data_IF_153521575947
#
_entry.id   IF_153521575947
#
_cell.length_a   1.000
_cell.length_b   1.000
_cell.length_c   1.000
_cell.angle_alpha   90.00
_cell.angle_beta   90.00
_cell.angle_gamma   90.00
#
_symmetry.space_group_name_H-M   'P 1'
#
loop_
_entity.id
_entity.type
_entity.pdbx_description
1 polymer ?
#
# COMPACT_ATOMS: atom_id res chain seq x y z
N UNK A 1 3.49 27.70 -13.03
CA UNK A 1 3.25 26.28 -12.63
C UNK A 1 2.54 26.38 -11.77
N UNK A 2 1.88 24.67 -11.90
CA UNK A 2 0.67 24.66 -11.22
C UNK A 2 1.15 24.19 -9.57
N UNK A 3 0.50 24.96 -9.05
CA UNK A 3 0.74 24.52 -7.16
C UNK A 3 -0.25 23.07 -6.85
N UNK A 4 0.30 22.51 -6.40
CA UNK A 4 -0.46 20.91 -5.92
C UNK A 4 -0.88 21.47 -4.60
N UNK A 5 -1.89 21.25 -4.45
CA UNK A 5 -2.64 21.62 -2.85
C UNK A 5 -3.35 20.14 -2.39
N UNK A 6 -3.39 19.36 -2.83
CA UNK A 6 -3.08 17.86 -2.53
C UNK A 6 -2.47 16.70 -3.39
N UNK A 7 -1.89 15.78 -2.29
CA UNK A 7 -1.68 14.62 -2.73
C UNK A 7 -2.45 13.50 -2.00
N UNK A 8 -2.94 12.12 -2.93
CA UNK A 8 -3.30 11.10 -2.37
C UNK A 8 -2.87 9.80 -2.78
N UNK A 9 -2.40 9.16 -2.08
CA UNK A 9 -2.30 7.86 -2.30
C UNK A 9 -3.21 6.71 -1.99
N UNK A 10 -3.77 5.87 -3.45
CA UNK A 10 -5.11 5.31 -2.62
C UNK A 10 -4.74 3.96 -3.12
N UNK A 11 -4.84 3.22 -1.49
CA UNK A 11 -4.41 2.07 -1.54
C UNK A 11 -5.30 0.80 -1.41
N UNK A 12 -4.62 -0.53 -1.47
CA UNK A 12 -5.93 -1.06 -1.78
C UNK A 12 -5.90 -1.37 0.19
N UNK A 13 -4.82 -1.23 0.63
CA UNK A 13 -5.16 -1.23 2.41
C UNK A 13 -6.15 0.11 3.07
N UNK A 14 -5.35 0.72 2.36
CA UNK A 14 -5.45 2.57 3.06
C UNK A 14 -5.17 3.41 1.98
N UNK A 15 -5.96 4.27 2.77
CA UNK A 15 -5.90 5.47 1.62
C UNK A 15 -5.33 6.85 2.17
N UNK A 16 -4.59 7.39 1.80
CA UNK A 16 -3.73 8.70 2.58
C UNK A 16 -3.56 9.88 1.77
N UNK A 17 -4.02 10.82 2.14
CA UNK A 17 -4.31 12.32 1.92
C UNK A 17 -2.98 13.19 2.53
N UNK A 18 -2.39 13.57 1.63
CA UNK A 18 -1.35 14.74 2.18
C UNK A 18 -1.78 15.97 1.41
N UNK A 19 -1.81 16.97 2.29
CA UNK A 19 -2.10 18.39 2.42
C UNK A 19 -0.88 19.46 2.59
N UNK A 20 -0.35 20.44 1.40
CA UNK A 20 0.78 21.18 1.40
C UNK A 20 0.63 22.08 2.10
N UNK A 21 1.63 22.11 3.35
CA UNK A 21 2.15 22.68 4.01
C UNK A 21 1.61 22.62 5.53
N UNK A 22 0.88 21.21 5.44
CA UNK A 22 0.39 20.32 7.03
C UNK A 22 1.37 19.16 6.80
N UNK A 23 0.97 18.14 5.57
CA UNK A 23 1.55 16.92 6.04
C UNK A 23 0.47 15.63 5.75
N UNK A 24 0.99 14.97 5.79
CA UNK A 24 0.24 13.74 6.20
C UNK A 24 -1.64 14.33 7.03
N UNK A 25 -2.39 14.32 6.10
CA UNK A 25 -3.53 14.67 6.40
C UNK A 25 -5.06 13.53 7.38
N UNK A 26 -5.09 12.68 6.57
CA UNK A 26 -5.92 11.31 6.62
C UNK A 26 -4.83 10.62 5.73
N UNK A 27 -5.24 8.86 7.11
CA UNK A 27 -4.49 7.71 6.74
C UNK A 27 -5.76 6.70 7.06
N UNK A 28 -6.56 6.46 6.46
CA UNK A 28 -7.88 5.65 6.49
C UNK A 28 -7.95 4.53 5.91
N UNK A 29 -8.84 3.29 6.50
CA UNK A 29 -8.67 2.17 5.65
C UNK A 29 -9.42 2.40 4.06
N UNK A 30 -9.24 2.06 3.14
CA UNK A 30 -10.18 1.68 1.93
C UNK A 30 -10.68 0.96 1.86
N UNK A 31 -11.84 1.35 2.32
CA UNK A 31 -13.01 0.12 2.88
C UNK A 31 -14.47 1.65 3.21
N UNK A 32 -15.46 0.56 2.36
CA UNK A 32 -16.76 1.03 2.69
C UNK A 32 -17.99 0.01 3.21
N UNK A 33 -18.34 0.33 4.09
CA UNK A 33 -19.77 -0.45 4.28
C UNK A 33 -21.04 -0.53 3.67
N UNK A 34 -21.21 -1.36 2.81
CA UNK A 34 -22.58 -1.12 2.13
C UNK A 34 -23.49 -2.00 2.85
N UNK A 35 -24.55 -1.49 2.70
CA UNK A 35 -26.52 -2.10 3.42
C UNK A 35 -27.09 -2.99 2.15
N UNK A 36 -26.54 -4.17 1.60
CA UNK A 36 -26.87 -5.10 0.45
C UNK A 36 -28.59 -5.19 -0.07
N UNK A 37 -29.33 -4.64 1.38
CA UNK A 37 -30.69 -4.26 0.87
C UNK A 37 -31.10 -2.99 0.58
N UNK A 38 -30.35 -2.01 0.99
CA UNK A 38 -30.64 -0.74 0.43
C UNK A 38 -30.21 -0.33 -1.54
N UNK A 39 -31.68 -0.39 -2.03
CA UNK A 39 -31.26 -0.48 -3.49
C UNK A 39 -30.76 0.99 -3.93
N UNK A 40 -31.09 2.16 -3.00
CA UNK A 40 -30.73 3.81 -3.33
C UNK A 40 -29.59 4.25 -2.51
N UNK A 41 -29.30 3.84 -1.84
CA UNK A 41 -28.32 4.42 -0.90
C UNK A 41 -26.88 3.60 -0.15
N UNK A 42 -26.75 2.41 -0.31
CA UNK A 42 -26.17 1.40 0.00
C UNK A 42 -25.04 1.94 1.36
N UNK A 43 -24.06 2.53 1.03
CA UNK A 43 -23.31 3.08 1.60
C UNK A 43 -23.14 3.67 3.24
N UNK A 44 -23.07 3.39 3.64
CA UNK A 44 -23.30 3.09 5.53
C UNK A 44 -22.27 4.00 6.28
N UNK A 45 -20.75 3.43 5.83
CA UNK A 45 -20.13 4.23 6.81
C UNK A 45 -18.58 4.03 5.44
N UNK A 46 -17.31 4.61 5.87
CA UNK A 46 -16.05 4.56 5.21
C UNK A 46 -15.05 4.58 6.10
N UNK A 47 -14.01 4.13 5.92
CA UNK A 47 -13.17 4.08 6.48
C UNK A 47 -13.18 3.61 7.82
N UNK A 48 -12.25 4.68 8.93
CA UNK A 48 -12.39 4.43 10.34
C UNK A 48 -14.17 4.59 11.06
N UNK A 49 -15.42 5.09 10.14
CA UNK A 49 -16.26 5.23 10.47
C UNK A 49 -16.92 4.11 10.59
N UNK A 50 -16.54 2.83 9.92
CA UNK A 50 -17.37 1.95 9.72
C UNK A 50 -17.10 1.04 11.20
N UNK A 51 -15.74 1.15 12.01
CA UNK A 51 -15.63 1.04 13.59
C UNK A 51 -16.33 1.74 14.01
N UNK A 52 -17.87 2.51 13.73
CA UNK A 52 -18.39 2.78 14.68
C UNK A 52 -19.93 2.54 14.58
N UNK A 53 -19.96 1.84 13.47
CA UNK A 53 -21.49 1.01 13.62
C UNK A 53 -21.55 -0.51 14.31
N UNK A 54 -22.29 0.00 15.57
CA UNK A 54 -22.31 -1.63 16.42
C UNK A 54 -23.26 -2.53 16.33
N UNK A 55 -24.67 -2.63 15.23
CA UNK A 55 -25.39 -3.54 15.13
C UNK A 55 -24.48 -4.07 13.87
N UNK A 56 -23.37 -4.33 13.31
CA UNK A 56 -23.98 -4.73 12.28
C UNK A 56 -24.76 -6.43 11.59
N UNK A 57 -25.24 -6.23 10.60
CA UNK A 57 -26.65 -7.22 10.31
C UNK A 57 -25.80 -8.29 8.92
N UNK A 58 -25.98 -9.68 8.53
CA UNK A 58 -25.53 -10.17 7.64
C UNK A 58 -25.83 -9.75 6.23
N UNK A 59 -26.79 -8.38 6.36
CA UNK A 59 -26.83 -7.79 5.27
C UNK A 59 -25.67 -6.63 4.68
N UNK A 60 -25.39 -7.05 5.81
CA UNK A 60 -23.47 -6.10 5.81
C UNK A 60 -22.22 -6.27 5.16
N UNK A 61 -21.87 -5.50 4.41
CA UNK A 61 -20.56 -6.02 3.56
C UNK A 61 -19.37 -5.27 3.51
N UNK A 62 -18.57 -5.34 3.90
CA UNK A 62 -17.36 -4.26 3.87
C UNK A 62 -16.52 -4.70 2.05
N UNK A 63 -16.87 -3.43 1.39
CA UNK A 63 -16.09 -3.99 0.14
C UNK A 63 -14.68 -2.60 -0.45
N UNK A 64 -13.69 -3.14 -0.80
CA UNK A 64 -13.18 -2.16 -1.24
C UNK A 64 -12.86 -1.71 -2.51
N UNK A 65 -13.07 -0.33 -3.15
CA UNK A 65 -12.92 -0.28 -4.57
C UNK A 65 -11.59 -0.01 -5.26
N UNK A 66 -10.96 -0.80 -4.42
CA UNK A 66 -9.54 -0.93 -4.90
C UNK A 66 -8.85 -2.16 -4.83
N UNK A 67 -8.19 -2.91 -6.44
CA UNK A 67 -7.87 -4.29 -5.92
C UNK A 67 -6.61 -4.56 -6.82
N UNK A 68 -5.32 -4.72 -6.11
CA UNK A 68 -4.21 -4.71 -7.27
C UNK A 68 -3.28 -4.08 -7.59
N UNK A 69 -3.71 -2.67 -7.06
CA UNK A 69 -3.53 -1.20 -6.85
C UNK A 69 -4.54 -0.40 -8.55
N UNK A 70 -5.28 -1.29 -8.56
CA UNK A 70 -6.22 -0.59 -9.73
C UNK A 70 -7.67 -0.86 -8.71
N UNK A 71 -8.41 0.61 -9.59
CA UNK A 71 -10.00 1.06 -9.12
C UNK A 71 -10.84 0.22 -9.71
N UNK A 72 -11.04 -0.08 -8.77
CA UNK A 72 -12.24 -1.78 -9.45
C UNK A 72 -13.74 -1.17 -9.50
N UNK A 73 -13.79 -0.09 -8.72
CA UNK A 73 -15.26 0.27 -8.79
C UNK A 73 -15.48 2.27 -8.51
N UNK A 74 -15.38 2.58 -9.51
CA UNK A 74 -15.18 3.89 -9.38
C UNK A 74 -16.00 4.76 -8.63
N UNK A 75 -16.75 4.41 -8.91
CA UNK A 75 -18.15 4.71 -7.96
C UNK A 75 -18.28 4.92 -6.58
N UNK A 76 -18.03 3.62 -5.97
CA UNK A 76 -17.15 3.54 -4.08
C UNK A 76 -16.07 4.53 -4.19
N UNK A 77 -15.19 4.45 -5.36
CA UNK A 77 -13.92 5.20 -5.02
C UNK A 77 -14.01 6.48 -5.05
N UNK A 78 -15.06 7.52 -5.59
CA UNK A 78 -15.80 8.63 -5.69
C UNK A 78 -16.36 8.93 -4.18
N UNK A 79 -16.88 8.06 -4.11
CA UNK A 79 -17.92 8.30 -2.90
C UNK A 79 -17.53 8.45 -1.45
N UNK A 80 -16.37 7.35 -1.28
CA UNK A 80 -15.43 7.11 -0.19
C UNK A 80 -14.32 8.49 0.00
N UNK A 81 -13.64 8.46 -1.64
CA UNK A 81 -12.95 9.89 -1.79
C UNK A 81 -13.40 11.18 -1.25
N UNK A 82 -14.56 11.16 -1.28
CA UNK A 82 -15.74 12.40 -1.44
C UNK A 82 -15.75 13.00 0.64
N UNK A 83 -15.70 11.70 0.74
CA UNK A 83 -16.14 11.61 2.04
C UNK A 83 -14.57 12.04 3.23
N UNK A 84 -13.79 11.56 2.41
CA UNK A 84 -12.75 11.77 3.21
C UNK A 84 -11.69 13.10 2.89
N UNK A 85 -11.85 13.56 1.78
CA UNK A 85 -11.66 14.82 1.39
C UNK A 85 -12.43 16.08 2.25
N UNK A 86 -14.11 16.12 2.50
CA UNK A 86 -15.06 16.94 3.38
C UNK A 86 -14.21 16.46 5.23
N UNK A 87 -13.83 15.14 5.59
CA UNK A 87 -12.84 15.13 6.93
C UNK A 87 -11.74 15.57 6.82
N UNK A 88 -11.03 16.42 6.12
CA UNK A 88 -9.70 17.16 5.77
C UNK A 88 -9.98 18.59 4.98
N UNK A 89 -11.61 18.64 5.40
CA UNK A 89 -11.48 19.99 5.03
C UNK A 89 -11.57 20.96 3.64
N UNK A 90 -11.41 19.87 2.47
CA UNK A 90 -11.50 20.20 1.01
C UNK A 90 -13.04 20.46 0.74
N UNK A 91 -13.18 21.70 0.23
CA UNK A 91 -14.83 22.07 -0.18
C UNK A 91 -14.45 22.10 -1.60
N UNK A 92 -15.77 21.22 -2.23
CA UNK A 92 -15.77 21.17 -3.58
C UNK A 92 -15.18 22.09 -4.55
N UNK A 93 -15.73 23.08 -4.21
CA UNK A 93 -15.96 24.33 -5.48
C UNK A 93 -14.89 24.64 -4.93
N UNK A 94 -13.74 24.60 -4.68
CA UNK A 94 -12.02 25.36 -4.10
C UNK A 94 -11.45 24.38 -4.44
N UNK A 95 -11.29 23.29 -5.47
CA UNK A 95 -10.48 22.06 -5.14
C UNK A 95 -10.02 22.65 -6.48
N UNK A 96 -8.25 22.75 -6.25
CA UNK A 96 -7.09 23.42 -7.48
C UNK A 96 -6.57 21.96 -7.96
N UNK A 97 -5.73 22.09 -7.75
CA UNK A 97 -4.53 20.50 -8.43
C UNK A 97 -4.54 19.31 -7.50
N UNK A 98 -4.26 18.03 -8.09
CA UNK A 98 -4.27 17.25 -7.28
C UNK A 98 -3.49 16.21 -8.16
N UNK A 99 -2.95 15.70 -6.89
CA UNK A 99 -1.38 14.72 -7.33
C UNK A 99 -1.90 13.21 -6.84
N UNK A 100 -2.14 12.19 -7.66
CA UNK A 100 -2.13 10.85 -7.75
C UNK A 100 -1.12 10.23 -7.26
N UNK A 101 -0.09 9.76 -6.23
CA UNK A 101 0.74 9.04 -6.18
C UNK A 101 0.23 7.43 -6.58
N UNK A 102 0.29 6.62 -7.59
CA UNK A 102 0.14 5.40 -8.06
C UNK A 102 0.94 4.33 -7.96
N UNK A 103 0.72 3.07 -8.27
CA UNK A 103 1.53 2.14 -8.42
C UNK A 103 2.28 1.85 -9.51
N UNK A 104 3.28 1.78 -9.89
CA UNK A 104 4.80 1.69 -10.98
C UNK A 104 3.80 1.03 -12.34
N UNK A 105 3.14 0.26 -12.36
CA UNK A 105 3.16 -0.64 -13.57
C UNK A 105 0.77 -0.97 -13.97
N UNK A 106 1.07 0.27 -14.28
CA UNK A 106 -0.47 1.03 -14.16
C UNK A 106 -0.41 0.77 -15.97
N UNK A 107 -1.66 0.13 -16.58
CA UNK A 107 -2.09 0.59 -18.04
C UNK A 107 -2.28 2.18 -18.17
N UNK A 108 -2.14 2.40 -19.74
CA UNK A 108 -2.37 4.08 -20.01
C UNK A 108 -4.02 4.09 -19.28
N UNK A 109 -4.91 3.15 -19.53
CA UNK A 109 -6.55 2.89 -19.28
C UNK A 109 -6.57 3.16 -17.71
N UNK A 110 -5.62 2.38 -17.03
CA UNK A 110 -5.75 3.11 -15.47
C UNK A 110 -5.23 3.67 -15.20
N UNK A 111 -4.45 4.53 -15.31
CA UNK A 111 -3.85 5.88 -15.50
C UNK A 111 -5.14 7.28 -15.85
N UNK A 112 -5.43 6.64 -17.26
CA UNK A 112 -6.85 7.40 -17.14
C UNK A 112 -7.62 7.72 -16.24
N UNK A 113 -7.91 5.94 -16.24
CA UNK A 113 -8.98 6.51 -14.87
C UNK A 113 -8.62 6.84 -13.26
N UNK A 114 -7.38 7.34 -13.04
CA UNK A 114 -6.79 7.81 -12.42
C UNK A 114 -7.38 9.51 -12.46
N UNK A 115 -6.89 9.49 -13.29
CA UNK A 115 -6.98 11.29 -13.80
C UNK A 115 -8.89 11.58 -13.94
N UNK A 116 -9.77 10.80 -14.27
CA UNK A 116 -10.90 10.70 -15.07
C UNK A 116 -11.93 11.11 -13.51
N UNK A 117 -11.20 10.18 -12.33
CA UNK A 117 -12.07 10.15 -10.82
C UNK A 117 -10.76 11.59 -10.27
N UNK A 118 -10.01 11.98 -10.55
CA UNK A 118 -9.67 13.27 -9.90
C UNK A 118 -10.29 14.49 -10.50
N UNK A 119 -11.30 14.28 -11.58
CA UNK A 119 -11.90 15.44 -12.20
C UNK A 119 -13.26 15.31 -11.85
N UNK A 120 -13.67 13.99 -11.55
CA UNK A 120 -15.04 13.62 -11.21
C UNK A 120 -15.19 14.27 -9.94
N UNK A 121 -14.05 14.22 -8.87
CA UNK A 121 -14.06 14.81 -7.73
C UNK A 121 -13.98 16.37 -7.61
N UNK A 122 -13.68 17.11 -8.47
CA UNK A 122 -14.18 18.41 -8.65
C UNK A 122 -12.97 19.35 -8.80
N UNK A 123 -11.55 18.45 -9.15
CA UNK A 123 -10.05 18.96 -9.09
C UNK A 123 -10.07 19.75 -10.43
N UNK A 124 -9.30 20.58 -10.87
CA UNK A 124 -9.44 21.44 -11.80
C UNK A 124 -7.82 20.71 -12.72
N UNK A 125 -7.02 20.20 -12.12
CA UNK A 125 -5.74 19.84 -12.59
C UNK A 125 -5.48 18.96 -11.82
N UNK A 126 -5.51 17.42 -12.80
CA UNK A 126 -4.87 16.39 -12.03
C UNK A 126 -4.12 15.70 -12.63
N UNK A 127 -3.00 15.40 -11.90
CA UNK A 127 -1.68 14.76 -11.81
C UNK A 127 -1.02 13.44 -11.53
N UNK A 128 -0.81 12.37 -12.45
CA UNK A 128 0.04 11.10 -11.54
C UNK A 128 1.36 11.20 -11.34
N UNK A 129 2.23 10.61 -10.23
CA UNK A 129 3.38 10.73 -9.92
C UNK A 129 3.47 8.75 -9.45
N UNK A 130 4.48 8.28 -10.01
CA UNK A 130 4.74 7.03 -9.55
C UNK A 130 4.83 6.80 -7.99
N UNK A 131 4.62 6.20 -7.37
CA UNK A 131 4.91 6.00 -5.60
C UNK A 131 6.31 5.77 -5.50
N UNK A 132 7.14 5.35 -6.31
CA UNK A 132 8.44 4.60 -6.16
C UNK A 132 9.19 6.27 -6.08
N UNK A 133 8.75 6.90 -7.34
CA UNK A 133 9.53 8.28 -7.48
C UNK A 133 9.44 9.09 -6.24
N UNK A 134 8.31 9.70 -6.00
CA UNK A 134 8.17 10.15 -4.51
C UNK A 134 9.03 9.39 -3.43
N UNK A 135 8.84 8.04 -3.42
CA UNK A 135 9.78 7.31 -2.25
C UNK A 135 11.46 7.74 -2.21
N UNK A 136 12.01 7.53 -3.64
CA UNK A 136 12.91 8.13 -3.45
C UNK A 136 13.88 9.42 -3.67
N UNK A 137 12.39 10.56 -3.12
CA UNK A 137 12.67 11.87 -2.97
C UNK A 137 12.63 11.51 -1.28
N UNK A 138 11.92 10.86 -0.39
CA UNK A 138 12.35 10.48 0.67
C UNK A 138 13.52 10.02 1.56
N UNK A 139 14.00 9.44 -0.11
CA UNK A 139 15.68 8.90 0.83
C UNK A 139 16.61 9.62 0.30
N UNK A 140 16.10 10.92 -0.07
CA UNK A 140 17.15 12.07 -0.37
C UNK A 140 18.31 11.39 -1.66
N UNK A 141 17.72 10.61 -2.47
CA UNK A 141 18.61 10.13 -3.36
C UNK A 141 18.68 10.62 -5.22
N UNK A 142 19.92 11.37 -5.45
CA UNK A 142 20.07 12.33 -6.17
C UNK A 142 19.37 11.91 -7.51
N UNK A 143 17.95 12.27 -7.68
CA UNK A 143 17.10 11.84 -8.88
C UNK A 143 17.87 11.95 -10.27
N UNK A 144 18.80 13.06 -10.44
CA UNK A 144 19.49 13.78 -10.99
C UNK A 144 20.51 12.63 -11.60
N UNK A 145 21.22 11.76 -10.90
CA UNK A 145 22.13 10.83 -10.77
C UNK A 145 21.64 10.09 -12.06
N UNK A 146 22.78 9.29 -12.96
CA UNK A 146 22.61 8.19 -14.08
C UNK A 146 22.05 7.07 -13.09
N UNK A 147 22.58 6.26 -11.73
CA UNK A 147 22.78 5.09 -11.51
C UNK A 147 20.92 4.65 -11.46
N UNK A 148 20.82 3.44 -11.68
CA UNK A 148 19.60 3.05 -11.29
C UNK A 148 19.86 2.70 -9.38
N UNK A 149 18.23 2.45 -8.86
CA UNK A 149 17.86 2.54 -7.94
C UNK A 149 17.12 1.64 -7.99
N UNK A 150 16.87 0.93 -7.46
CA UNK A 150 15.42 -0.09 -6.74
C UNK A 150 14.62 0.28 -5.47
N UNK A 151 13.35 0.42 -5.84
CA UNK A 151 12.38 0.32 -4.72
C UNK A 151 11.35 -1.15 -4.71
N UNK A 152 11.10 -1.45 -3.29
CA UNK A 152 9.72 -2.69 -3.17
C UNK A 152 9.01 -2.01 -2.47
N UNK A 153 7.96 -1.60 -2.70
CA UNK A 153 7.11 -1.61 -1.74
C UNK A 153 5.78 -2.28 -1.76
N UNK A 154 6.34 -2.85 -0.41
CA UNK A 154 5.46 -4.82 0.30
C UNK A 154 3.99 -3.84 1.04
N UNK A 155 3.01 -3.60 0.09
CA UNK A 155 1.71 -3.27 0.87
C UNK A 155 0.58 -4.25 1.39
N UNK A 156 -0.49 -3.34 1.23
CA UNK A 156 -1.71 -4.92 2.10
C UNK A 156 -2.12 -5.80 1.12
N UNK A 157 -1.86 -5.31 -0.22
CA UNK A 157 -2.93 -6.15 -1.48
C UNK A 157 -2.18 -6.09 -2.78
N UNK A 158 -0.80 -5.32 -2.83
CA UNK A 158 -0.27 -5.62 -3.84
C UNK A 158 1.34 -5.33 -3.50
N UNK A 159 2.28 -5.81 -4.07
CA UNK A 159 4.01 -5.35 -3.51
C UNK A 159 4.27 -4.67 -5.30
N UNK A 160 4.42 -3.53 -5.40
CA UNK A 160 5.21 -2.78 -6.30
C UNK A 160 6.98 -3.04 -6.02
N UNK A 161 7.26 -3.29 -7.24
CA UNK A 161 8.92 -3.34 -7.76
C UNK A 161 9.11 -2.37 -8.63
N UNK A 162 10.04 -1.47 -8.20
CA UNK A 162 10.12 -0.48 -9.63
C UNK A 162 11.84 -0.18 -9.41
N UNK A 163 12.41 0.10 -10.51
CA UNK A 163 13.62 0.42 -11.11
C UNK A 163 13.81 1.99 -11.71
N UNK A 164 14.22 2.76 -11.21
CA UNK A 164 14.18 4.48 -11.24
C UNK A 164 15.35 4.53 -11.87
N UNK A 165 15.66 5.72 -12.98
CA UNK A 165 16.68 5.81 -13.62
C UNK A 165 16.30 7.84 -13.24
N UNK A 166 16.90 8.28 -13.18
CA UNK A 166 16.98 10.11 -13.57
C UNK A 166 15.49 10.76 -13.22
N UNK A 167 14.84 10.10 -11.86
CA UNK A 167 13.72 9.86 -11.72
C UNK A 167 12.32 9.54 -12.55
N UNK A 168 12.94 8.51 -13.61
CA UNK A 168 11.86 8.07 -14.13
C UNK A 168 12.13 6.51 -14.39
N UNK A 169 10.33 6.03 -13.97
CA UNK A 169 10.60 4.17 -14.20
C UNK A 169 10.57 4.02 -14.92
N UNK A 170 12.02 3.03 -15.13
CA UNK A 170 12.68 2.43 -16.49
C UNK A 170 11.86 0.93 -16.61
N UNK A 171 11.69 0.44 -15.07
CA UNK A 171 11.61 -0.95 -15.58
C UNK A 171 10.36 -1.10 -14.21
N UNK A 172 9.92 -2.24 -14.13
CA UNK A 172 8.63 -2.70 -12.88
C UNK A 172 7.44 -3.21 -13.12
N UNK A 173 7.06 -3.92 -11.78
CA UNK A 173 6.11 -4.51 -12.03
C UNK A 173 5.44 -4.66 -10.93
N UNK A 174 3.88 -4.40 -11.02
CA UNK A 174 3.10 -4.58 -9.62
C UNK A 174 1.97 -5.70 -9.93
N UNK A 175 2.45 -6.68 -8.63
CA UNK A 175 2.30 -7.77 -8.50
C UNK A 175 0.57 -7.73 -7.77
N UNK A 176 -0.30 -8.33 -7.57
CA UNK A 176 -1.53 -8.64 -6.98
C UNK A 176 -0.85 -9.37 -5.93
N UNK A 177 -0.02 -9.25 -4.83
CA UNK A 177 0.37 -10.19 -3.61
C UNK A 177 0.89 -8.97 -2.41
N UNK A 178 -0.17 -9.15 -1.28
CA UNK A 178 0.34 -8.41 -0.28
C UNK A 178 -0.12 -8.83 1.29
N UNK A 179 -0.11 -7.81 1.98
CA UNK A 179 -0.31 -8.46 3.35
C UNK A 179 -1.58 -9.14 3.53
N UNK A 180 -2.68 -9.25 2.51
CA UNK A 180 -4.06 -9.42 2.81
C UNK A 180 -3.63 -11.13 2.42
N UNK A 181 -2.74 -11.51 1.61
CA UNK A 181 -2.56 -12.98 1.38
C UNK A 181 -1.95 -13.85 2.75
N UNK A 182 -1.20 -13.06 3.16
CA UNK A 182 -0.63 -13.44 4.33
C UNK A 182 -1.91 -13.59 5.80
N UNK A 183 -2.56 -12.40 5.64
CA UNK A 183 -3.88 -13.17 6.29
C UNK A 183 -4.65 -13.53 6.44
N UNK A 184 -5.38 -14.14 4.92
CA UNK A 184 -5.63 -15.17 4.24
C UNK A 184 -5.63 -16.84 4.70
N UNK A 185 -3.87 -16.57 4.45
CA UNK A 185 -2.75 -17.53 5.23
C UNK A 185 -2.19 -18.14 6.55
N UNK A 186 -3.40 -16.89 7.13
CA UNK A 186 -2.95 -17.08 8.77
C UNK A 186 -4.20 -17.74 9.73
N UNK A 187 -5.60 -17.40 8.29
CA UNK A 187 -6.64 -17.64 8.76
C UNK A 187 -6.58 -19.24 8.38
N UNK A 188 -5.89 -19.99 7.22
CA UNK A 188 -6.26 -21.05 6.90
C UNK A 188 -5.50 -22.17 7.92
N UNK A 189 -4.37 -21.52 8.36
CA UNK A 189 -3.24 -22.20 9.36
C UNK A 189 -4.05 -22.57 10.41
N UNK A 190 -4.57 -20.96 10.99
CA UNK A 190 -5.38 -21.33 12.43
C UNK A 190 -6.83 -22.55 12.15
N UNK A 191 -7.39 -22.56 11.06
CA UNK A 191 -8.30 -23.29 10.57
C UNK A 191 -8.37 -24.54 10.77
N UNK A 192 -6.85 -25.11 10.15
CA UNK A 192 -6.46 -26.25 9.94
C UNK A 192 -5.43 -27.02 11.16
N UNK A 193 -4.78 -26.32 12.17
CA UNK A 193 -4.21 -26.20 12.35
C UNK A 193 -5.25 -26.60 14.51
N UNK A 194 -6.21 -25.61 14.48
CA UNK A 194 -7.17 -25.48 15.72
C UNK A 194 -8.60 -25.88 15.23
N UNK A 195 -8.79 -26.34 14.48
CA UNK A 195 -10.15 -26.14 13.86
C UNK A 195 -11.12 -24.29 14.62
N UNK A 196 -10.67 -23.73 14.14
CA UNK A 196 -11.23 -22.85 14.38
C UNK A 196 -11.18 -21.66 13.66
N UNK A 197 -12.44 -20.83 13.93
CA UNK A 197 -12.85 -19.74 12.34
C UNK A 197 -12.53 -18.29 13.18
N UNK A 198 -11.41 -18.11 12.35
CA UNK A 198 -11.04 -16.11 12.94
C UNK A 198 -11.50 -15.09 12.05
N UNK A 199 -11.64 -14.07 11.90
CA UNK A 199 -11.73 -13.43 10.80
C UNK A 199 -10.59 -13.05 10.25
N UNK A 200 -10.51 -12.11 9.32
CA UNK A 200 -9.32 -11.66 8.27
C UNK A 200 -8.63 -10.77 9.24
N UNK A 201 -9.76 -9.71 9.82
CA UNK A 201 -9.32 -8.57 10.98
C UNK A 201 -8.46 -9.02 11.85
N UNK A 202 -9.00 -10.15 12.50
CA UNK A 202 -7.96 -10.91 13.72
C UNK A 202 -6.73 -11.53 12.98
N UNK A 203 -6.89 -12.20 11.94
CA UNK A 203 -5.14 -12.72 11.39
C UNK A 203 -4.64 -11.47 10.68
N UNK A 204 -4.96 -10.07 10.52
CA UNK A 204 -4.23 -9.17 10.83
C UNK A 204 -3.55 -8.14 11.64
N UNK A 205 -4.38 -8.48 13.09
CA UNK A 205 -3.86 -8.03 14.55
C UNK A 205 -3.25 -9.06 14.81
N UNK A 206 -3.01 -10.44 14.68
CA UNK A 206 -1.94 -11.84 14.57
C UNK A 206 -1.00 -11.46 13.81
N UNK A 207 -0.69 -10.95 12.84
CA UNK A 207 0.26 -10.28 11.72
C UNK A 207 0.85 -8.75 12.63
N UNK A 208 0.14 -8.51 12.71
CA UNK A 208 0.55 -7.35 13.16
C UNK A 208 1.38 -7.41 14.34
N UNK A 209 1.33 -8.07 15.37
CA UNK A 209 1.74 -8.44 16.63
C UNK A 209 3.02 -9.27 16.73
N UNK A 210 2.75 -10.43 15.84
CA UNK A 210 4.38 -11.47 15.35
C UNK A 210 4.58 -11.10 14.14
N UNK A 211 5.10 -9.74 14.11
CA UNK A 211 5.34 -9.20 12.41
C UNK A 211 7.35 -9.86 12.26
N UNK A 212 7.82 -10.85 12.76
CA UNK A 212 8.84 -11.19 12.47
C UNK A 212 8.94 -13.00 11.63
N UNK A 213 10.24 -12.82 11.41
CA UNK A 213 10.83 -13.94 9.91
C UNK A 213 12.45 -14.82 10.91
N UNK A 214 12.42 -14.02 12.11
CA UNK A 214 13.67 -14.97 12.40
C UNK A 214 13.18 -15.73 13.39
N UNK A 215 14.54 -17.02 13.45
CA UNK A 215 14.27 -18.46 13.54
C UNK A 215 13.99 -18.53 15.08
N UNK A 216 14.13 -17.49 15.71
CA UNK A 216 14.78 -17.73 17.32
C UNK A 216 14.02 -16.76 18.14
N UNK A 217 13.29 -16.09 17.60
CA UNK A 217 12.36 -14.51 17.83
C UNK A 217 11.03 -15.55 19.19
N UNK A 218 11.36 -14.49 19.91
CA UNK A 218 9.78 -15.23 21.04
C UNK A 218 8.95 -14.58 21.09
N UNK A 219 8.64 -13.37 20.16
CA UNK A 219 7.44 -13.27 19.84
C UNK A 219 6.19 -14.02 19.73
N UNK A 220 5.24 -13.50 20.65
CA UNK A 220 3.93 -14.60 20.27
C UNK A 220 2.93 -13.21 20.54
N UNK A 221 1.45 -13.88 20.67
CA UNK A 221 0.08 -12.87 20.71
C UNK A 221 -0.92 -13.97 21.27
N UNK A 222 -1.76 -13.84 22.03
CA UNK A 222 -3.27 -14.47 22.90
C UNK A 222 -3.86 -13.98 22.04
N UNK A 223 -4.82 -14.93 21.67
CA UNK A 223 -6.27 -14.48 20.79
C UNK A 223 -7.03 -15.18 21.56
N UNK A 224 -8.26 -14.43 21.40
CA UNK A 224 -8.91 -15.20 21.73
C UNK A 224 -9.98 -15.92 20.42
N UNK A 225 -10.21 -16.97 20.54
CA UNK A 225 -10.91 -17.85 19.91
C UNK A 225 -12.51 -18.39 19.98
N UNK A 226 -13.49 -18.53 19.38
CA UNK A 226 -14.56 -19.09 19.74
C UNK A 226 -14.72 -19.99 19.01
N UNK A 227 -15.15 -21.49 19.79
CA UNK A 227 -15.34 -22.66 19.47
C UNK A 227 -16.66 -22.76 18.33
N UNK A 228 -16.74 -23.99 17.99
CA UNK A 228 -18.29 -24.11 17.11
C UNK A 228 -19.57 -24.36 17.84
N UNK A 229 -19.63 -24.51 18.97
CA UNK A 229 -20.62 -24.28 20.16
C UNK A 229 -20.79 -22.95 20.90
N UNK A 230 -20.00 -21.69 20.22
CA UNK A 230 -20.07 -20.73 21.06
C UNK A 230 -19.14 -20.21 22.05
N UNK A 231 -18.20 -21.48 23.03
CA UNK A 231 -17.28 -21.09 23.87
C UNK A 231 -15.68 -20.69 23.56
N UNK A 232 -15.73 -19.47 24.38
CA UNK A 232 -14.51 -18.71 23.99
C UNK A 232 -13.30 -19.34 25.02
N UNK A 233 -12.24 -19.40 24.16
CA UNK A 233 -10.83 -19.79 24.27
C UNK A 233 -9.92 -19.06 24.20
N UNK A 234 -8.66 -18.93 25.16
CA UNK A 234 -7.37 -18.25 24.59
C UNK A 234 -6.55 -18.76 23.87
N UNK A 235 -5.85 -18.40 22.48
CA UNK A 235 -4.57 -19.49 22.05
C UNK A 235 -3.55 -18.38 21.61
N UNK A 236 -2.59 -19.15 22.93
CA UNK A 236 -0.97 -18.41 22.06
C UNK A 236 -0.41 -19.04 20.87
N UNK A 237 0.01 -18.05 20.05
CA UNK A 237 0.29 -18.10 18.81
C UNK A 237 1.93 -17.34 18.96
N UNK A 238 3.14 -18.23 18.48
CA UNK A 238 4.15 -17.99 18.72
C UNK A 238 4.75 -17.41 17.14
N UNK A 239 5.62 -16.46 16.79
CA UNK A 239 6.35 -16.62 15.86
C UNK A 239 7.03 -17.43 14.87
N UNK A 240 6.80 -18.74 15.67
CA UNK A 240 7.74 -20.05 15.14
C UNK A 240 6.56 -20.89 14.27
N UNK A 241 5.22 -20.74 14.88
CA UNK A 241 4.17 -21.11 14.09
C UNK A 241 3.89 -20.28 12.84
N UNK A 242 3.78 -19.11 12.82
CA UNK A 242 3.69 -18.47 11.83
C UNK A 242 4.77 -18.06 10.74
N UNK A 243 6.09 -18.55 11.04
CA UNK A 243 6.98 -18.49 9.92
C UNK A 243 7.19 -18.80 8.65
N UNK A 244 6.43 -20.17 8.37
CA UNK A 244 6.11 -21.03 7.05
C UNK A 244 5.39 -19.94 6.12
N UNK A 245 4.64 -19.58 7.14
CA UNK A 245 3.26 -18.36 6.38
C UNK A 245 4.28 -17.72 5.91
N UNK A 246 5.07 -16.66 6.66
CA UNK A 246 5.48 -15.16 6.10
C UNK A 246 6.96 -15.90 5.12
N UNK A 247 7.94 -16.85 5.26
CA UNK A 247 8.60 -17.36 4.42
C UNK A 247 8.01 -17.73 3.12
N UNK A 248 7.31 -18.37 2.35
CA UNK A 248 6.16 -18.82 1.73
C UNK A 248 5.82 -17.34 1.38
N UNK A 249 5.53 -16.37 1.67
CA UNK A 249 4.75 -15.01 1.30
C UNK A 249 5.89 -14.52 0.87
N UNK A 250 7.25 -14.15 1.44
CA UNK A 250 8.50 -13.50 0.72
C UNK A 250 9.28 -14.10 -0.11
N UNK A 251 9.00 -15.41 -0.28
CA UNK A 251 9.60 -15.84 -1.37
C UNK A 251 8.70 -15.52 -2.50
N UNK A 252 7.94 -15.06 -2.90
CA UNK A 252 6.89 -14.73 -4.18
C UNK A 252 7.71 -13.74 -3.94
N UNK A 253 7.63 -12.45 -3.08
CA UNK A 253 8.23 -10.95 -3.35
C UNK A 253 9.35 -11.25 -3.61
N UNK A 254 10.29 -12.24 -3.45
CA UNK A 254 11.58 -12.00 -4.09
C UNK A 254 11.73 -12.92 -5.62
N UNK A 255 10.90 -13.86 -6.06
CA UNK A 255 10.53 -14.17 -7.56
C UNK A 255 10.27 -12.80 -7.89
N UNK A 256 9.68 -11.59 -7.52
CA UNK A 256 9.04 -10.35 -8.47
C UNK A 256 10.10 -9.65 -8.16
N UNK A 257 11.08 -9.83 -7.27
CA UNK A 257 12.34 -8.67 -7.13
C UNK A 257 13.26 -9.40 -8.65
N UNK A 258 13.44 -11.04 -9.06
CA UNK A 258 14.14 -11.31 -9.37
C UNK A 258 13.61 -11.02 -11.34
N UNK A 259 12.09 -11.18 -11.12
CA UNK A 259 11.81 -11.14 -12.46
C UNK A 259 11.67 -9.66 -12.68
N UNK A 260 12.03 -8.26 -12.34
CA UNK A 260 12.15 -7.10 -12.47
C UNK A 260 13.92 -7.23 -12.91
N UNK A 261 14.41 -7.32 -12.15
CA UNK A 261 15.96 -7.57 -12.49
C UNK A 261 16.19 -8.32 -13.44
N UNK A 262 15.52 -9.48 -13.80
CA UNK A 262 15.89 -9.90 -15.43
C UNK A 262 15.38 -9.79 -16.31
N UNK A 263 14.63 -8.45 -16.53
CA UNK A 263 14.38 -8.07 -17.72
C UNK A 263 15.04 -6.39 -17.75
N UNK A 264 16.17 -6.63 -16.99
CA UNK A 264 17.36 -4.98 -17.16
C UNK A 264 17.89 -5.39 -17.46
N UNK A 265 19.08 -4.39 -18.44
CA UNK A 265 20.09 -4.45 -19.09
C UNK A 265 21.23 -4.62 -18.00
N UNK A 266 22.14 -5.15 -18.33
CA UNK A 266 23.45 -5.52 -17.29
C UNK A 266 23.97 -4.27 -16.58
N UNK A 267 23.97 -3.17 -17.14
CA UNK A 267 23.93 -2.09 -16.56
C UNK A 267 23.48 -1.93 -15.97
N UNK A 268 22.57 -1.90 -16.06
CA UNK A 268 21.00 -1.33 -14.94
C UNK A 268 21.19 -2.51 -13.66
N UNK A 269 21.61 -3.45 -13.58
CA UNK A 269 22.08 -4.61 -12.76
C UNK A 269 22.96 -4.43 -12.10
N UNK A 270 24.43 -4.07 -12.99
CA UNK A 270 25.43 -3.88 -12.06
C UNK A 270 24.79 -2.28 -11.01
N UNK A 271 24.20 -1.58 -11.73
CA UNK A 271 23.83 -0.29 -11.07
C UNK A 271 23.18 -1.02 -9.66
N UNK A 272 22.42 -1.44 -9.47
CA UNK A 272 21.15 -2.04 -8.76
C UNK A 272 22.32 -3.22 -7.94
N UNK A 273 23.56 -3.98 -8.02
CA UNK A 273 24.21 -4.22 -6.96
C UNK A 273 25.51 -3.41 -6.59
N UNK A 274 25.24 -1.95 -6.82
CA UNK A 274 25.77 -1.54 -6.22
C UNK A 274 25.21 -0.37 -5.26
N UNK A 275 24.02 0.38 -5.32
CA UNK A 275 22.73 0.97 -4.96
C UNK A 275 21.87 0.10 -4.35
N UNK A 276 21.89 -0.83 -4.23
CA UNK A 276 20.90 -1.26 -3.44
C UNK A 276 19.37 -1.60 -3.25
N UNK A 277 18.43 -2.60 -2.94
CA UNK A 277 17.44 -2.53 -2.79
C UNK A 277 16.78 -2.03 -1.30
N UNK A 278 15.68 -0.58 -1.39
CA UNK A 278 15.03 -0.44 -0.69
C UNK A 278 13.87 -1.03 -0.47
N UNK A 279 13.24 -1.45 0.75
CA UNK A 279 12.04 -1.89 1.05
C UNK A 279 11.21 -0.76 1.57
N UNK A 280 10.06 -0.61 1.05
CA UNK A 280 8.83 0.91 1.80
C UNK A 280 7.76 -0.57 1.64
N UNK A 281 6.38 0.21 2.41
CA UNK A 281 5.17 -0.60 2.27
C UNK A 281 4.99 -1.15 3.88
N UNK A 282 3.91 -1.14 3.96
CA UNK A 282 3.28 -1.89 5.96
C UNK A 282 4.78 -2.83 6.15
N UNK A 283 4.12 -3.98 5.03
CA UNK A 283 5.29 -5.53 5.09
C UNK A 283 6.76 -5.33 5.48
N UNK A 284 7.59 -4.35 5.20
CA UNK A 284 8.64 -3.46 5.36
C UNK A 284 9.40 -3.35 6.56
N UNK A 285 8.18 -3.22 7.74
CA UNK A 285 8.47 -3.54 9.50
C UNK A 285 8.74 -4.58 9.39
N UNK A 286 8.89 -5.92 8.97
CA UNK A 286 9.17 -7.17 9.41
C UNK A 286 9.83 -7.58 9.89
N UNK A 287 10.32 -7.98 10.76
CA UNK A 287 11.84 -8.18 11.62
C UNK A 287 12.39 -8.83 11.19
N UNK A 288 13.87 -8.81 10.13
CA UNK A 288 14.40 -9.37 9.73
C UNK A 288 14.41 -10.08 7.99
N UNK A 289 13.64 -9.28 7.35
CA UNK A 289 12.91 -9.43 6.18
C UNK A 289 14.22 -8.97 5.26
N UNK A 290 14.98 -7.68 5.65
CA UNK A 290 15.80 -6.96 5.37
C UNK A 290 17.36 -8.28 4.44
N UNK A 291 17.27 -8.77 5.35
CA UNK A 291 18.56 -10.34 5.54
C UNK A 291 17.89 -11.05 4.85
N UNK A 292 16.84 -11.73 4.77
CA UNK A 292 16.25 -12.98 4.32
C UNK A 292 15.84 -12.32 2.78
N UNK A 293 15.53 -10.90 2.44
CA UNK A 293 15.89 -11.06 0.61
C UNK A 293 17.14 -10.96 0.04
N UNK A 294 18.29 -10.16 1.01
CA UNK A 294 19.68 -10.20 0.62
C UNK A 294 19.83 -11.45 0.56
N UNK A 295 19.91 -12.68 1.41
CA UNK A 295 20.51 -13.46 1.29
C UNK A 295 19.64 -14.53 -0.17
N UNK A 296 18.62 -14.44 -0.71
CA UNK A 296 17.56 -14.77 -1.32
C UNK A 296 18.23 -14.18 -2.84
N UNK A 297 18.62 -13.05 -3.16
CA UNK A 297 18.87 -12.20 -4.22
C UNK A 297 19.98 -11.79 -4.22
N UNK A 298 21.06 -11.60 -2.90
CA UNK A 298 22.48 -11.60 -3.35
C UNK A 298 23.28 -10.36 -3.28
N UNK A 299 21.66 -9.29 -3.40
CA UNK A 299 21.91 -7.75 -3.37
C UNK A 299 21.64 -7.42 -2.45
N UNK A 300 22.23 -5.90 -2.02
CA UNK A 300 22.32 -5.20 -0.61
C UNK A 300 20.51 -4.89 -0.30
N UNK A 301 20.06 -4.71 0.58
CA UNK A 301 19.11 -4.72 1.02
C UNK A 301 18.19 -3.52 2.16
N UNK A 302 17.79 -2.82 2.42
CA UNK A 302 17.73 -1.34 3.24
C UNK A 302 16.74 -1.31 3.58
N UNK A 303 16.15 -1.63 5.10
CA UNK A 303 14.74 -1.09 5.15
C UNK A 303 14.80 0.26 5.58
N UNK A 304 13.61 0.46 5.13
CA UNK A 304 13.17 2.45 5.69
C UNK A 304 12.51 2.55 6.49
N UNK A 305 12.82 3.46 7.05
CA UNK A 305 12.29 4.55 8.49
C UNK A 305 10.87 4.50 7.95
N UNK A 306 9.48 4.05 8.94
CA UNK A 306 8.58 4.29 8.88
C UNK A 306 7.75 4.18 6.90
N UNK A 307 7.74 2.61 6.98
CA UNK A 307 8.21 2.51 5.64
C UNK A 307 6.53 2.65 4.74
N UNK A 308 5.72 2.72 5.14
CA UNK A 308 4.26 2.81 4.74
C UNK A 308 4.05 4.58 4.48
N UNK A 309 5.11 4.99 4.93
CA UNK A 309 4.93 6.45 4.23
C UNK A 309 5.96 7.16 3.13
N UNK A 310 6.48 6.35 3.34
CA UNK A 310 8.08 6.99 2.40
C UNK A 310 7.26 7.72 0.88
N UNK A 311 6.66 7.09 0.36
CA UNK A 311 6.04 7.95 -0.87
C UNK A 311 5.20 9.27 -0.17
N UNK A 312 4.60 9.56 0.89
CA UNK A 312 3.54 10.62 0.97
C UNK A 312 4.88 11.64 1.27
N UNK A 313 6.19 11.31 2.32
CA UNK A 313 7.34 12.14 2.51
C UNK A 313 8.25 12.75 1.74
N UNK A 314 8.00 11.45 0.56
CA UNK A 314 8.79 12.29 -0.12
C UNK A 314 8.00 13.11 -1.17
N UNK A 315 6.76 12.82 -1.42
CA UNK A 315 5.89 13.84 -2.02
C UNK A 315 5.60 15.23 -1.60
N UNK A 316 5.73 15.14 -0.05
CA UNK A 316 5.93 16.13 0.74
C UNK A 316 7.15 17.08 0.58
N UNK A 317 8.64 16.64 0.47
CA UNK A 317 9.54 17.22 0.00
C UNK A 317 9.06 17.78 -1.54
N UNK A 318 8.84 16.96 -2.47
CA UNK A 318 8.33 17.55 -4.11
C UNK A 318 7.82 19.10 -3.76
N UNK A 319 6.60 18.83 -3.20
CA UNK A 319 5.69 20.15 -2.92
C UNK A 319 6.21 21.24 -2.92
N UNK A 320 7.74 21.27 -1.56
CA UNK A 320 8.66 21.94 -1.32
C UNK A 320 9.76 22.50 -2.60
N UNK A 321 9.42 21.47 -3.60
CA UNK A 321 10.34 22.18 -5.24
C UNK A 321 9.40 21.74 -6.48
N UNK A 322 8.43 22.91 -6.30
CA UNK A 322 7.63 22.85 -7.50
C UNK A 322 8.41 22.70 -8.64
N UNK A 323 9.72 23.43 -9.14
CA UNK A 323 10.47 22.52 -10.52
C UNK A 323 10.51 21.62 -10.42
N UNK A 324 11.37 20.73 -9.89
CA UNK A 324 11.77 19.18 -9.90
C UNK A 324 10.08 18.06 -9.72
N UNK A 325 9.48 18.66 -9.25
CA UNK A 325 7.60 18.23 -9.08
C UNK A 325 7.40 18.41 -10.52
N UNK A 326 7.48 19.27 -11.13
CA UNK A 326 7.21 19.70 -12.74
C UNK A 326 7.74 18.85 -13.86
N UNK A 327 9.08 18.51 -13.63
CA UNK A 327 9.35 17.21 -14.48
C UNK A 327 9.80 16.34 -14.16
N UNK A 328 8.88 15.68 -13.10
CA UNK A 328 8.45 14.08 -12.79
C UNK A 328 7.67 13.49 -12.94
N UNK A 329 6.51 14.97 -12.76
CA UNK A 329 4.99 14.16 -13.04
C UNK A 329 4.54 14.02 -14.41
N UNK A 330 3.91 13.12 -14.47
CA UNK A 330 3.52 13.15 -16.10
C UNK A 330 1.90 14.05 -16.63
N UNK A 331 1.47 14.97 -16.79
CA UNK A 331 0.88 15.68 -17.01
C UNK A 331 0.15 15.57 -18.35
N UNK A 332 -1.31 14.83 -17.81
CA UNK A 332 -2.25 14.18 -19.47
C UNK A 332 -2.79 15.66 -19.50
N UNK A 333 -2.55 16.46 -20.88
CA UNK A 333 -2.44 17.68 -21.53
C UNK A 333 -4.44 17.30 -22.18
#
# INVERSE_FOLDING_TARGET
MAKYNIAISLGCTNTRILKTGVGVVLNEPTLLLLDLNSKKNPVLAVGDDIKNIHNKTTSMQCVSPVKNGNIVNKEYAKIMLNKFLEKVGEKKFFRGSLLWLTPTSLSENDKNEYVNLGYSLGYKNVSILPSAVAGFQELEIDMDNRHAHMLVDIGGGCTDVSVVVRGKVLQGCTAGIGGRDVDSSIVNLLNDAFETKISLEKAKEIKESVNTILPNDQLGCNVMIVDEFGAGSELAISARELRDVYLTFFMKVCNCITSVINMCPNEIVADINKTGIYLCGGLANFTGLDKFIRSKIGIPVYAVERPEFTSMFGCEKLFNEPEKLSHLVTLNS
#
